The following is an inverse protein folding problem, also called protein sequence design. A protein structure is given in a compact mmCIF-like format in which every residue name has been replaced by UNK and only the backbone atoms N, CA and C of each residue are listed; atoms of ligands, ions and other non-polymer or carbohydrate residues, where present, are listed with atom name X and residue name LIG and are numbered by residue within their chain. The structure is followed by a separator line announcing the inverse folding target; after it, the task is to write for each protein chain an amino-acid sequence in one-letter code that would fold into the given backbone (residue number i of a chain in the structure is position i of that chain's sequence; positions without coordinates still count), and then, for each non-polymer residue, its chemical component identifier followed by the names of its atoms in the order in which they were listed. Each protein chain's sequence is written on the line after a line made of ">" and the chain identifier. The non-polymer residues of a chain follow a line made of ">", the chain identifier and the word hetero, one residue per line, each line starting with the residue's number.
data_IF_720368768107
#
_entry.id   IF_720368768107
#
_cell.length_a   1.000
_cell.length_b   1.000
_cell.length_c   1.000
_cell.angle_alpha   90.00
_cell.angle_beta   90.00
_cell.angle_gamma   90.00
#
_symmetry.space_group_name_H-M   'P 1'
#
loop_
_entity.id
_entity.type
_entity.pdbx_description
1 polymer ?
#
# COMPACT_ATOMS: atom_id res chain seq x y z
N UNK A 1 34.77 -12.94 2.95
CA UNK A 1 35.66 -11.56 1.64
C UNK A 1 34.34 -11.87 0.59
N UNK A 2 33.69 -10.36 0.75
CA UNK A 2 32.87 -10.07 -0.47
C UNK A 2 33.80 -9.64 -1.63
N UNK A 3 32.88 -10.73 -2.49
CA UNK A 3 33.21 -10.19 -3.84
C UNK A 3 33.05 -9.16 -4.52
N UNK A 4 33.78 -8.15 -4.72
CA UNK A 4 33.43 -6.58 -5.46
C UNK A 4 32.58 -6.47 -6.81
N UNK A 5 31.79 -6.50 -6.67
CA UNK A 5 31.35 -6.43 -7.89
C UNK A 5 31.76 -5.85 -8.78
N UNK A 6 31.78 -6.19 -9.98
CA UNK A 6 32.37 -5.77 -11.49
C UNK A 6 31.61 -4.67 -11.45
N UNK A 7 31.58 -3.86 -11.82
CA UNK A 7 30.85 -2.43 -12.43
C UNK A 7 31.42 -2.32 -14.26
N UNK A 8 30.12 -2.34 -14.71
CA UNK A 8 30.32 -1.60 -15.83
C UNK A 8 30.95 -0.52 -16.54
N UNK A 9 31.29 -0.53 -17.39
CA UNK A 9 32.03 1.24 -17.66
C UNK A 9 30.95 1.87 -17.27
N UNK A 10 31.24 3.56 -17.22
CA UNK A 10 29.74 4.48 -17.35
C UNK A 10 29.09 4.80 -18.75
N UNK A 11 28.18 4.74 -18.91
CA UNK A 11 27.17 5.32 -19.84
C UNK A 11 26.55 6.76 -20.30
N UNK A 12 27.02 7.06 -21.38
CA UNK A 12 25.96 8.46 -21.41
C UNK A 12 27.13 9.71 -20.53
N UNK A 13 26.15 11.04 -20.96
CA UNK A 13 27.09 12.31 -20.93
C UNK A 13 25.73 12.33 -19.98
N UNK A 14 26.90 13.43 -18.52
CA UNK A 14 26.41 14.21 -17.28
C UNK A 14 25.24 14.60 -17.94
N UNK A 15 24.12 14.54 -16.88
CA UNK A 15 23.36 15.94 -16.98
C UNK A 15 23.35 16.95 -16.69
N UNK A 16 22.68 17.96 -16.70
CA UNK A 16 22.52 19.07 -16.44
C UNK A 16 21.33 19.59 -15.39
N UNK A 17 21.33 20.25 -14.19
CA UNK A 17 20.17 20.26 -13.25
C UNK A 17 19.92 21.96 -13.35
N UNK A 18 18.85 22.25 -14.06
CA UNK A 18 18.64 23.52 -14.26
C UNK A 18 16.68 24.08 -14.49
N UNK A 19 16.72 24.98 -13.99
CA UNK A 19 15.35 25.45 -14.08
C UNK A 19 14.52 25.59 -15.87
N UNK A 20 13.54 25.22 -16.17
CA UNK A 20 13.22 25.84 -17.62
C UNK A 20 12.01 26.37 -17.62
N UNK A 21 11.96 27.35 -18.09
CA UNK A 21 10.35 28.23 -18.55
C UNK A 21 9.59 26.93 -18.74
N UNK A 22 7.86 26.71 -18.81
CA UNK A 22 7.17 25.81 -19.12
C UNK A 22 7.14 25.71 -20.64
N UNK A 23 7.08 27.13 -21.14
CA UNK A 23 7.03 27.25 -22.46
C UNK A 23 8.11 26.48 -23.63
N UNK A 24 9.23 26.46 -23.05
CA UNK A 24 10.78 25.47 -23.48
C UNK A 24 10.46 24.15 -23.96
N UNK A 25 9.18 23.30 -23.21
CA UNK A 25 8.93 22.31 -22.98
C UNK A 25 8.04 21.20 -23.73
N UNK A 26 8.54 20.53 -24.37
CA UNK A 26 7.57 20.48 -25.30
C UNK A 26 7.46 18.60 -25.49
N UNK A 27 6.33 17.64 -25.39
CA UNK A 27 5.96 16.94 -25.27
C UNK A 27 6.28 15.68 -26.82
N UNK A 28 6.36 14.59 -26.57
CA UNK A 28 6.31 13.98 -27.59
C UNK A 28 5.21 13.00 -27.87
N UNK A 29 4.13 12.75 -28.24
CA UNK A 29 3.36 11.78 -28.39
C UNK A 29 3.46 10.58 -28.67
N UNK A 30 4.76 10.11 -29.54
CA UNK A 30 4.96 9.10 -30.46
C UNK A 30 5.22 7.82 -29.10
N UNK A 31 5.61 8.49 -27.54
CA UNK A 31 6.29 7.29 -27.11
C UNK A 31 5.28 7.54 -25.65
N UNK A 32 4.60 8.73 -25.40
CA UNK A 32 4.13 9.15 -23.87
C UNK A 32 3.00 8.63 -23.66
N UNK A 33 2.41 8.74 -22.26
CA UNK A 33 1.16 8.42 -21.90
C UNK A 33 -0.07 9.82 -22.45
N UNK A 34 -0.97 9.52 -23.00
CA UNK A 34 -2.12 10.43 -23.24
C UNK A 34 -2.70 10.55 -21.61
N UNK A 35 -2.31 12.09 -21.73
CA UNK A 35 -3.05 12.61 -19.74
C UNK A 35 -4.36 12.92 -20.62
N UNK A 36 -5.13 12.56 -21.48
CA UNK A 36 -6.70 13.21 -21.67
C UNK A 36 -7.43 11.54 -20.93
N UNK A 37 -7.09 11.03 -20.42
CA UNK A 37 -8.28 10.10 -19.51
C UNK A 37 -8.53 10.88 -18.47
N UNK A 38 -9.73 10.25 -18.06
CA UNK A 38 -10.01 11.19 -16.76
C UNK A 38 -9.15 10.89 -15.35
N UNK A 39 -8.61 9.78 -15.64
CA UNK A 39 -7.87 9.35 -13.63
C UNK A 39 -5.98 10.27 -13.99
N UNK A 40 -5.55 10.78 -15.53
CA UNK A 40 -4.79 11.78 -15.58
C UNK A 40 -5.15 13.00 -15.14
N UNK A 41 -6.09 13.51 -16.00
CA UNK A 41 -6.67 14.46 -15.58
C UNK A 41 -7.59 15.42 -14.07
N UNK A 42 -7.81 13.87 -13.62
CA UNK A 42 -7.81 13.70 -11.99
C UNK A 42 -6.56 14.00 -11.23
N UNK A 43 -5.58 13.17 -11.33
CA UNK A 43 -4.49 13.57 -11.38
C UNK A 43 -3.65 14.69 -11.58
N UNK A 44 -3.48 15.07 -12.52
CA UNK A 44 -3.21 16.74 -12.99
C UNK A 44 -3.97 17.74 -11.74
N UNK A 45 -5.52 17.79 -11.74
CA UNK A 45 -6.20 18.76 -11.13
C UNK A 45 -5.59 18.60 -9.89
N UNK A 46 -5.10 17.36 -9.44
CA UNK A 46 -4.95 17.28 -8.00
C UNK A 46 -3.48 18.00 -7.24
N UNK A 47 -2.86 17.50 -8.49
CA UNK A 47 -1.34 18.33 -8.23
C UNK A 47 -1.87 19.68 -8.56
N UNK A 48 -2.25 20.05 -9.06
CA UNK A 48 -2.37 21.64 -9.29
C UNK A 48 -3.12 22.30 -8.23
N UNK A 49 -3.78 21.67 -7.64
CA UNK A 49 -4.97 22.32 -6.30
C UNK A 49 -4.02 21.92 -4.86
N UNK A 50 -3.10 21.15 -4.86
CA UNK A 50 -2.46 21.01 -3.54
C UNK A 50 -0.79 21.33 -4.01
N UNK A 51 -0.15 21.60 -4.78
CA UNK A 51 1.14 22.35 -5.63
C UNK A 51 2.10 22.37 -4.11
N UNK A 52 2.82 20.97 -4.20
CA UNK A 52 4.05 21.25 -3.11
C UNK A 52 5.36 21.59 -3.83
N UNK A 53 6.21 22.49 -3.41
CA UNK A 53 7.77 22.12 -4.54
C UNK A 53 8.33 21.23 -3.88
N UNK A 54 8.11 20.84 -2.57
CA UNK A 54 8.78 19.43 -1.54
C UNK A 54 8.34 18.41 -2.12
N UNK A 55 7.14 18.17 -2.59
CA UNK A 55 7.24 16.88 -3.83
C UNK A 55 7.33 16.82 -4.98
N UNK A 56 7.70 18.29 -6.25
CA UNK A 56 7.48 18.22 -6.84
C UNK A 56 9.30 17.93 -7.55
N UNK A 57 9.15 16.60 -7.75
CA UNK A 57 10.62 15.89 -8.53
C UNK A 57 11.26 16.47 -9.46
N UNK A 58 12.06 16.95 -10.25
CA UNK A 58 12.76 17.34 -11.59
C UNK A 58 11.97 16.40 -12.65
N UNK A 59 11.60 17.48 -13.61
CA UNK A 59 11.24 16.73 -15.07
C UNK A 59 12.50 15.62 -15.97
N UNK A 60 12.16 14.65 -16.09
CA UNK A 60 13.64 14.05 -16.94
C UNK A 60 13.11 14.90 -18.43
N UNK A 61 14.37 15.43 -18.65
CA UNK A 61 14.17 16.31 -19.88
C UNK A 61 15.23 15.69 -21.23
N UNK A 62 14.80 15.33 -22.35
CA UNK A 62 15.73 14.99 -23.88
C UNK A 62 16.13 16.39 -24.47
N UNK A 63 17.29 17.29 -24.35
CA UNK A 63 17.80 18.01 -25.60
C UNK A 63 18.01 17.44 -26.45
N UNK A 64 18.00 17.30 -27.99
CA UNK A 64 17.75 16.98 -29.29
C UNK A 64 19.04 18.14 -29.88
N UNK A 65 19.46 17.45 -30.68
CA UNK A 65 20.65 18.36 -31.42
C UNK A 65 19.98 19.36 -32.06
N UNK A 66 19.11 20.00 -32.30
CA UNK A 66 18.29 21.30 -32.45
C UNK A 66 17.94 22.02 -31.20
N UNK A 67 18.36 21.54 -30.36
CA UNK A 67 18.36 22.45 -28.87
C UNK A 67 17.30 22.34 -28.01
N UNK A 68 16.10 21.33 -28.91
CA UNK A 68 14.88 21.42 -28.55
C UNK A 68 14.82 20.52 -27.44
N UNK A 69 13.86 20.87 -26.53
CA UNK A 69 13.35 20.49 -25.05
C UNK A 69 12.03 19.07 -25.03
N UNK A 70 12.78 18.27 -25.13
CA UNK A 70 11.34 17.46 -24.73
C UNK A 70 11.38 16.54 -23.26
N UNK A 71 9.95 16.73 -22.89
CA UNK A 71 9.60 16.12 -21.59
C UNK A 71 10.04 14.32 -21.87
N UNK A 72 10.57 13.58 -20.97
CA UNK A 72 10.26 12.12 -20.95
C UNK A 72 9.92 11.35 -19.45
N UNK A 73 9.97 12.22 -18.42
CA UNK A 73 9.09 11.85 -17.36
C UNK A 73 8.68 13.15 -16.28
N UNK A 74 7.23 13.07 -16.22
CA UNK A 74 6.59 14.35 -15.55
C UNK A 74 5.59 14.87 -16.33
N UNK A 75 5.33 14.60 -17.41
CA UNK A 75 4.24 15.51 -17.55
C UNK A 75 3.34 15.76 -17.18
N UNK A 76 2.47 15.07 -16.07
CA UNK A 76 1.56 15.40 -14.98
C UNK A 76 2.09 16.91 -14.00
N UNK A 77 3.00 16.83 -13.76
CA UNK A 77 3.49 17.94 -13.04
C UNK A 77 3.98 19.25 -14.17
N UNK A 78 4.68 19.13 -15.36
CA UNK A 78 4.06 19.66 -16.42
C UNK A 78 3.08 20.49 -16.59
N UNK A 79 1.95 20.05 -17.02
CA UNK A 79 0.38 19.99 -16.74
C UNK A 79 -0.35 20.88 -15.99
N UNK A 80 0.13 20.27 -14.68
CA UNK A 80 -0.38 21.03 -13.69
C UNK A 80 0.16 22.57 -13.19
N UNK A 81 1.19 22.61 -13.76
CA UNK A 81 2.35 23.64 -13.42
C UNK A 81 1.18 24.57 -14.41
N UNK A 82 1.15 24.41 -15.34
CA UNK A 82 0.45 25.11 -16.67
C UNK A 82 -0.95 25.75 -16.05
N UNK A 83 -1.46 24.64 -15.61
CA UNK A 83 -2.85 24.45 -15.28
C UNK A 83 -3.28 25.87 -14.06
N UNK A 84 -2.08 25.67 -13.18
CA UNK A 84 -1.65 26.87 -12.17
C UNK A 84 -1.80 28.29 -12.46
N UNK A 85 -0.95 28.35 -13.67
CA UNK A 85 -0.65 29.62 -14.46
C UNK A 85 -0.08 30.70 -13.41
N UNK A 86 0.65 30.47 -12.52
CA UNK A 86 1.54 31.24 -11.42
C UNK A 86 2.82 30.38 -10.96
N UNK A 87 2.82 29.46 -12.27
CA UNK A 87 3.96 29.03 -12.22
C UNK A 87 5.26 29.24 -13.56
N UNK A 88 6.58 29.66 -13.27
CA UNK A 88 6.52 30.41 -14.71
C UNK A 88 7.85 29.16 -15.03
N UNK A 89 8.32 28.01 -14.51
CA UNK A 89 9.77 27.30 -14.43
C UNK A 89 9.43 26.08 -13.95
N UNK A 90 9.75 25.42 -14.56
CA UNK A 90 10.11 23.91 -13.31
C UNK A 90 11.63 23.18 -13.50
N UNK A 91 12.09 22.84 -12.24
CA UNK A 91 13.50 21.82 -12.66
C UNK A 91 13.32 20.87 -12.86
N UNK A 92 14.51 20.62 -13.88
CA UNK A 92 14.78 19.66 -14.96
C UNK A 92 16.11 18.45 -14.85
N UNK A 93 16.14 18.20 -14.72
CA UNK A 93 17.40 16.82 -15.51
C UNK A 93 17.22 16.75 -17.14
N UNK A 94 17.99 17.54 -17.34
CA UNK A 94 18.64 17.37 -19.16
C UNK A 94 19.80 16.68 -19.47
N UNK A 95 19.31 15.76 -20.52
CA UNK A 95 20.24 14.87 -20.98
C UNK A 95 19.99 15.00 -21.92
N UNK A 96 21.12 14.98 -23.08
CA UNK A 96 21.33 14.94 -24.51
C UNK A 96 21.01 13.64 -24.95
N UNK A 97 20.07 13.60 -26.23
CA UNK A 97 19.17 12.05 -27.00
C UNK A 97 19.82 12.50 -28.32
N UNK A 98 20.01 10.91 -28.76
CA UNK A 98 20.43 11.26 -30.44
C UNK A 98 18.93 10.69 -31.20
N UNK A 99 17.70 9.73 -30.36
CA UNK A 99 16.85 9.41 -31.18
C UNK A 99 15.31 9.67 -29.93
N UNK A 100 14.06 9.87 -30.73
CA UNK A 100 13.07 9.26 -30.21
C UNK A 100 13.33 8.10 -29.75
N UNK A 101 13.72 6.73 -30.26
CA UNK A 101 13.62 5.44 -29.57
C UNK A 101 14.77 5.41 -28.03
N UNK A 102 16.08 6.59 -28.06
CA UNK A 102 16.78 6.82 -26.66
C UNK A 102 15.68 7.04 -25.68
N UNK A 103 14.69 8.25 -26.19
CA UNK A 103 13.67 8.74 -25.10
C UNK A 103 13.01 7.70 -24.89
N UNK A 104 12.63 6.86 -25.67
CA UNK A 104 11.25 5.74 -25.44
C UNK A 104 11.77 5.09 -24.19
N UNK A 105 12.98 4.54 -24.85
CA UNK A 105 13.53 3.25 -23.83
C UNK A 105 13.91 3.88 -22.25
N UNK A 106 14.67 5.42 -22.10
CA UNK A 106 14.18 6.20 -20.83
C UNK A 106 13.35 6.32 -20.26
N UNK A 107 12.04 6.48 -20.89
CA UNK A 107 11.50 6.70 -20.21
C UNK A 107 10.62 5.21 -19.48
N UNK A 108 10.32 3.84 -19.73
CA UNK A 108 10.09 3.04 -19.73
C UNK A 108 11.39 2.46 -18.13
N UNK A 109 12.72 2.58 -18.50
CA UNK A 109 13.46 2.27 -18.04
C UNK A 109 13.15 3.41 -16.42
N UNK A 110 12.82 4.63 -16.51
CA UNK A 110 12.30 5.13 -15.47
C UNK A 110 11.11 5.02 -14.58
N UNK A 111 10.23 4.34 -15.22
CA UNK A 111 9.02 3.84 -14.87
C UNK A 111 9.27 2.61 -14.27
N UNK A 112 9.70 1.40 -14.87
CA UNK A 112 10.07 -0.06 -14.16
C UNK A 112 10.76 0.47 -13.15
N UNK A 113 11.73 1.15 -13.53
CA UNK A 113 12.61 0.69 -11.82
C UNK A 113 12.40 1.70 -10.76
N UNK A 114 11.02 2.20 -10.67
CA UNK A 114 11.07 2.81 -9.37
C UNK A 114 9.97 1.18 -8.57
N UNK A 115 10.76 1.03 -7.59
CA UNK A 115 9.77 -0.12 -6.53
C UNK A 115 8.89 0.66 -5.91
N UNK A 116 7.60 0.44 -6.09
CA UNK A 116 6.29 1.13 -5.31
C UNK A 116 6.61 0.57 -3.29
N UNK A 117 6.66 1.91 -3.05
CA UNK A 117 6.65 1.22 -1.56
C UNK A 117 5.78 0.34 -1.04
N UNK A 118 5.91 -0.86 -0.17
CA UNK A 118 4.87 -1.52 0.55
C UNK A 118 4.25 -1.18 1.42
N UNK A 119 3.16 -1.94 1.20
CA UNK A 119 2.09 -1.24 2.42
C UNK A 119 2.90 -1.47 3.92
N UNK A 120 3.68 -2.01 4.27
CA UNK A 120 4.54 -2.42 5.61
C UNK A 120 5.37 -0.81 5.74
N UNK A 121 6.13 -0.45 4.34
CA UNK A 121 6.67 0.60 4.11
C UNK A 121 6.17 2.14 4.77
N UNK A 122 4.86 1.85 3.53
CA UNK A 122 4.14 3.28 3.70
C UNK A 122 3.28 3.24 5.09
N UNK A 123 3.13 2.55 5.89
CA UNK A 123 2.54 2.19 7.26
C UNK A 123 3.19 2.95 8.53
N UNK A 124 4.63 2.23 8.04
CA UNK A 124 5.91 2.68 8.88
C UNK A 124 5.91 4.31 8.43
N UNK A 125 6.18 4.71 7.59
CA UNK A 125 5.64 6.17 7.26
C UNK A 125 4.68 6.96 7.85
N UNK A 126 3.24 6.81 7.38
CA UNK A 126 2.68 7.17 8.11
C UNK A 126 2.78 7.01 9.69
N UNK A 127 3.34 6.09 10.26
CA UNK A 127 3.59 6.21 12.05
C UNK A 127 4.46 7.45 12.13
N UNK A 128 5.61 7.29 11.34
CA UNK A 128 6.88 8.79 11.81
C UNK A 128 6.11 9.95 11.05
N UNK A 129 5.19 9.99 10.26
CA UNK A 129 4.11 11.27 10.20
C UNK A 129 3.14 11.43 11.09
N UNK A 130 3.05 10.79 12.10
CA UNK A 130 1.85 11.00 12.89
C UNK A 130 0.50 11.01 12.54
N UNK A 131 0.40 10.07 11.30
CA UNK A 131 -0.96 10.37 10.85
C UNK A 131 -1.84 9.76 11.84
N UNK A 132 -3.05 10.00 12.32
CA UNK A 132 -4.16 9.61 13.37
C UNK A 132 -4.57 7.77 13.34
N UNK A 133 -4.63 7.73 12.09
CA UNK A 133 -5.08 6.21 11.82
C UNK A 133 -4.00 5.40 11.90
N UNK A 134 -2.87 5.41 11.66
CA UNK A 134 -1.77 4.49 11.98
C UNK A 134 -0.85 4.58 13.34
N UNK A 135 -1.62 5.31 14.03
CA UNK A 135 -0.94 5.60 15.16
C UNK A 135 -2.00 4.84 16.12
N UNK A 136 -3.54 4.51 15.92
CA UNK A 136 -4.41 4.21 16.57
C UNK A 136 -4.23 2.98 16.26
N UNK A 137 -3.51 2.05 14.92
CA UNK A 137 -3.51 0.62 14.49
C UNK A 137 -2.38 0.33 15.60
N UNK A 138 -1.23 1.18 15.45
CA UNK A 138 -0.55 0.68 16.43
C UNK A 138 -0.41 0.90 17.64
N UNK A 139 -1.29 2.15 18.11
CA UNK A 139 -1.76 2.04 19.82
C UNK A 139 -2.33 0.31 19.91
N UNK A 140 -3.17 -0.01 19.34
CA UNK A 140 -3.87 -1.10 19.38
C UNK A 140 -3.13 -2.44 19.31
N UNK A 141 -2.57 -2.80 18.44
CA UNK A 141 -1.64 -3.63 18.22
C UNK A 141 -0.67 -4.23 19.43
N UNK A 142 0.22 -2.21 20.17
CA UNK A 142 0.87 -2.61 21.09
C UNK A 142 0.24 -3.07 22.36
N UNK A 143 -1.11 -2.44 22.91
CA UNK A 143 -1.97 -2.77 23.67
C UNK A 143 -2.58 -4.67 23.70
N UNK A 144 -2.70 -5.33 22.75
CA UNK A 144 -2.83 -6.40 22.40
C UNK A 144 -1.44 -7.21 22.22
N UNK A 145 -0.11 -6.93 22.81
CA UNK A 145 1.42 -7.69 22.97
C UNK A 145 1.32 -8.36 21.27
N UNK A 146 0.96 -7.19 20.25
CA UNK A 146 1.30 -7.34 18.97
C UNK A 146 2.66 -6.20 18.06
N UNK A 147 2.43 -6.96 16.95
CA UNK A 147 3.32 -6.04 16.27
C UNK A 147 3.67 -5.96 14.70
N UNK A 148 3.81 -4.89 14.45
CA UNK A 148 4.44 -5.13 12.34
C UNK A 148 5.31 -6.19 12.24
N UNK A 149 5.04 -6.61 11.37
CA UNK A 149 6.09 -7.83 10.72
C UNK A 149 7.35 -6.40 10.09
N UNK A 150 8.63 -6.60 10.06
CA UNK A 150 9.66 -5.85 9.16
C UNK A 150 9.96 -5.94 7.44
N UNK A 151 9.42 -6.96 7.19
CA UNK A 151 9.51 -7.42 5.95
C UNK A 151 7.97 -8.41 5.70
N UNK A 152 7.66 -8.25 4.10
CA UNK A 152 6.65 -9.29 3.59
C UNK A 152 7.74 -10.56 3.79
N UNK A 153 8.07 -11.13 3.60
CA UNK A 153 8.84 -12.47 3.89
C UNK A 153 8.37 -13.21 5.04
N UNK A 154 7.06 -14.28 5.06
CA UNK A 154 6.44 -14.51 6.34
C UNK A 154 7.70 -15.40 7.09
N UNK A 155 8.92 -15.73 6.82
CA UNK A 155 10.02 -16.22 6.98
C UNK A 155 10.94 -15.24 7.88
N UNK A 156 10.78 -14.65 8.13
CA UNK A 156 11.34 -13.48 8.69
C UNK A 156 10.79 -12.95 10.15
N UNK A 157 9.31 -13.51 10.15
CA UNK A 157 8.53 -13.35 11.10
C UNK A 157 8.76 -13.84 12.76
N UNK A 158 8.55 -12.77 13.52
CA UNK A 158 8.07 -13.33 14.57
C UNK A 158 6.90 -13.88 15.24
N UNK A 159 6.65 -14.58 16.26
CA UNK A 159 5.38 -14.66 16.81
C UNK A 159 4.84 -13.25 17.48
N UNK A 160 3.53 -13.20 17.36
CA UNK A 160 2.88 -11.92 17.32
C UNK A 160 2.47 -11.10 16.12
N UNK A 161 3.72 -11.01 14.99
CA UNK A 161 4.21 -10.10 14.18
C UNK A 161 2.74 -10.67 13.54
N UNK A 162 2.51 -8.87 12.35
CA UNK A 162 0.98 -8.95 12.16
C UNK A 162 1.39 -8.41 10.39
N UNK A 163 1.38 -8.77 9.19
CA UNK A 163 1.50 -7.66 8.16
C UNK A 163 0.72 -6.86 7.19
N UNK A 164 -0.80 -7.25 7.81
CA UNK A 164 -2.26 -7.13 6.86
C UNK A 164 -2.74 -6.36 7.27
N UNK A 165 -1.88 -5.17 6.95
CA UNK A 165 -2.25 -3.23 7.74
C UNK A 165 -3.48 -2.71 6.89
N UNK A 166 -3.55 -3.19 5.54
CA UNK A 166 -5.01 -3.01 5.08
C UNK A 166 -6.27 -3.34 5.76
N UNK A 167 -6.13 -4.71 6.06
CA UNK A 167 -7.21 -5.23 6.87
C UNK A 167 -7.55 -4.57 8.34
N UNK A 168 -6.67 -3.81 9.01
CA UNK A 168 -6.67 -3.12 10.21
C UNK A 168 -7.35 -1.71 9.86
N UNK A 169 -6.61 -1.32 8.90
CA UNK A 169 -7.08 0.11 7.78
C UNK A 169 -8.83 -0.02 7.84
N UNK A 170 -8.96 -1.24 6.98
CA UNK A 170 -10.64 -1.51 7.42
C UNK A 170 -11.37 -1.65 8.35
N UNK A 171 -10.74 -2.70 8.90
CA UNK A 171 -11.63 -2.36 10.29
C UNK A 171 -11.88 -1.38 11.38
N UNK A 172 -10.52 -0.66 11.06
CA UNK A 172 -10.90 0.94 11.88
C UNK A 172 -11.74 1.53 10.94
N UNK A 173 -12.08 1.87 9.92
CA UNK A 173 -12.93 2.63 8.67
C UNK A 173 -14.24 2.02 8.94
N UNK A 174 -14.43 1.02 9.27
CA UNK A 174 -15.98 0.50 9.29
C UNK A 174 -16.12 0.26 10.31
N UNK A 175 -15.57 -0.18 11.63
CA UNK A 175 -16.26 -0.60 12.90
C UNK A 175 -15.73 0.47 13.99
N UNK A 176 -14.82 1.11 13.46
CA UNK A 176 -13.69 1.46 14.68
C UNK A 176 -12.69 1.09 15.82
N UNK A 177 -12.50 2.03 16.53
CA UNK A 177 -11.16 1.34 17.21
C UNK A 177 -11.53 0.69 18.34
N UNK A 178 -12.60 0.76 19.21
CA UNK A 178 -13.06 -0.24 20.23
C UNK A 178 -13.16 -1.66 19.08
N UNK A 179 -13.84 -1.78 17.97
CA UNK A 179 -13.93 -3.29 17.73
C UNK A 179 -12.46 -3.80 17.12
N UNK A 180 -11.53 -2.56 16.50
CA UNK A 180 -10.20 -3.35 16.35
C UNK A 180 -9.31 -3.79 17.76
N UNK A 181 -9.42 -2.75 18.53
CA UNK A 181 -8.69 -3.58 19.86
C UNK A 181 -9.19 -4.66 20.40
N UNK A 182 -10.35 -5.02 20.44
CA UNK A 182 -11.37 -6.11 21.17
C UNK A 182 -10.50 -7.31 20.05
N UNK A 183 -10.88 -6.78 18.90
CA UNK A 183 -10.45 -7.89 17.77
C UNK A 183 -8.81 -8.67 17.97
N UNK A 184 -8.16 -7.54 17.81
CA UNK A 184 -6.48 -7.74 17.89
C UNK A 184 -6.35 -8.75 19.50
N UNK A 185 -7.27 -8.66 20.61
CA UNK A 185 -6.94 -9.08 21.65
C UNK A 185 -7.36 -10.54 21.52
N UNK A 186 -8.33 -10.61 21.19
CA UNK A 186 -9.03 -12.01 20.77
C UNK A 186 -8.06 -12.74 19.60
N UNK A 187 -7.65 -12.35 18.60
CA UNK A 187 -6.50 -12.67 17.77
C UNK A 187 -5.06 -12.90 18.68
N UNK A 188 -4.81 -12.34 19.44
CA UNK A 188 -3.87 -12.68 20.12
C UNK A 188 -3.70 -13.60 21.64
N UNK A 189 -4.93 -13.84 21.88
CA UNK A 189 -5.13 -15.26 23.34
C UNK A 189 -5.47 -16.14 22.40
N UNK A 190 -6.10 -16.06 20.87
CA UNK A 190 -6.45 -17.36 20.12
C UNK A 190 -5.34 -18.09 19.64
N UNK A 191 -3.97 -17.10 19.33
CA UNK A 191 -2.75 -17.91 18.46
C UNK A 191 -1.82 -16.79 19.29
N UNK A 192 -1.39 -17.49 20.75
CA UNK A 192 -0.76 -17.22 21.50
C UNK A 192 0.83 -17.58 21.23
N UNK A 193 1.84 -16.96 21.18
CA UNK A 193 2.99 -17.73 20.93
C UNK A 193 3.14 -17.91 19.34
N UNK A 194 2.31 -18.17 18.39
CA UNK A 194 2.33 -18.07 17.09
C UNK A 194 2.80 -17.13 16.21
N UNK A 195 3.59 -17.85 15.22
CA UNK A 195 4.05 -16.94 14.01
C UNK A 195 2.50 -16.59 13.27
N UNK A 196 2.17 -15.68 13.04
CA UNK A 196 0.74 -15.46 12.75
C UNK A 196 0.30 -15.39 11.02
N UNK A 197 0.97 -16.38 10.11
CA UNK A 197 0.45 -16.62 9.10
C UNK A 197 -0.82 -16.37 7.97
N UNK A 198 -1.42 -16.60 8.73
CA UNK A 198 -2.81 -16.70 7.80
C UNK A 198 -3.82 -15.22 8.65
N UNK A 199 -3.04 -14.57 9.78
CA UNK A 199 -3.89 -13.81 10.52
C UNK A 199 -5.05 -12.56 9.45
N UNK A 200 -3.84 -12.46 8.07
CA UNK A 200 -4.99 -11.39 7.07
C UNK A 200 -6.01 -12.16 6.51
N UNK A 201 -6.02 -13.33 6.60
CA UNK A 201 -7.57 -14.22 6.50
C UNK A 201 -8.07 -14.43 7.12
N UNK A 202 -7.97 -14.69 8.49
CA UNK A 202 -8.53 -15.12 9.69
C UNK A 202 -9.18 -13.90 10.26
N UNK A 203 -8.44 -12.65 10.63
CA UNK A 203 -8.78 -11.10 11.47
C UNK A 203 -10.23 -10.93 10.74
N UNK A 204 -10.67 -11.05 9.58
CA UNK A 204 -11.40 -10.05 9.51
C UNK A 204 -12.62 -10.93 9.90
N UNK A 205 -12.81 -11.93 9.74
CA UNK A 205 -13.94 -13.01 10.86
C UNK A 205 -13.64 -12.67 12.21
N UNK A 206 -12.99 -12.52 13.08
CA UNK A 206 -12.47 -11.91 13.92
C UNK A 206 -13.70 -10.79 14.11
N UNK A 207 -13.17 -9.88 13.85
CA UNK A 207 -13.88 -8.66 13.46
C UNK A 207 -15.03 -8.49 13.15
N UNK A 208 -15.47 -9.04 12.44
CA UNK A 208 -17.11 -8.96 11.88
C UNK A 208 -18.03 -9.61 13.39
N UNK A 209 -17.33 -10.78 13.68
CA UNK A 209 -17.82 -11.71 15.19
C UNK A 209 -18.01 -10.31 15.98
N UNK A 210 -16.80 -9.54 16.47
CA UNK A 210 -16.99 -9.04 17.78
C UNK A 210 -17.93 -7.79 17.33
N UNK A 211 -17.66 -7.18 16.04
CA UNK A 211 -18.71 -6.16 15.33
C UNK A 211 -20.10 -6.45 15.88
N UNK A 212 -20.65 -7.66 15.95
CA UNK A 212 -22.27 -7.97 15.48
C UNK A 212 -22.52 -8.50 16.87
N UNK A 213 -21.57 -9.61 17.38
CA UNK A 213 -21.71 -10.01 19.06
C UNK A 213 -21.53 -8.72 20.28
N UNK A 214 -20.56 -7.42 20.05
CA UNK A 214 -20.06 -6.86 20.53
C UNK A 214 -18.84 -6.89 21.34
N UNK A 215 -18.79 -6.02 22.08
CA UNK A 215 -17.11 -6.31 22.55
C UNK A 215 -17.06 -6.92 23.98
N UNK A 216 -18.20 -7.08 24.47
CA UNK A 216 -17.91 -8.06 25.56
C UNK A 216 -17.93 -9.01 25.21
N UNK A 217 -18.04 -9.26 24.35
CA UNK A 217 -17.86 -10.97 23.67
C UNK A 217 -16.46 -11.50 23.27
N UNK A 218 -15.37 -10.49 23.28
CA UNK A 218 -14.26 -10.50 22.51
C UNK A 218 -13.32 -11.87 23.57
N UNK A 219 -13.69 -12.11 24.71
CA UNK A 219 -12.96 -13.75 24.98
C UNK A 219 -13.27 -14.71 24.78
N UNK A 220 -14.73 -15.18 24.67
CA UNK A 220 -15.20 -16.02 24.13
C UNK A 220 -15.18 -16.18 22.71
N UNK A 221 -15.20 -14.99 21.84
CA UNK A 221 -14.46 -15.20 20.33
C UNK A 221 -13.46 -15.46 20.35
N UNK A 222 -12.53 -14.93 21.49
CA UNK A 222 -11.21 -15.56 21.27
C UNK A 222 -10.96 -16.48 21.61
N UNK A 223 -11.44 -17.66 22.48
CA UNK A 223 -11.71 -19.18 22.85
C UNK A 223 -12.22 -20.12 21.52
N UNK A 224 -13.18 -19.84 20.79
CA UNK A 224 -13.91 -20.40 19.82
C UNK A 224 -12.39 -20.17 18.61
N UNK A 225 -11.81 -19.36 18.73
CA UNK A 225 -10.97 -18.97 17.38
C UNK A 225 -9.90 -19.63 17.26
N UNK A 226 -9.56 -19.60 18.87
CA UNK A 226 -8.33 -20.31 19.58
C UNK A 226 -8.67 -21.97 19.66
N UNK A 227 -9.50 -22.39 19.25
CA UNK A 227 -10.32 -23.79 19.12
C UNK A 227 -9.56 -24.65 18.53
N UNK A 228 -8.98 -23.78 16.89
CA UNK A 228 -8.56 -24.48 16.34
C UNK A 228 -7.08 -23.85 15.56
N UNK A 229 -6.14 -24.32 15.00
CA UNK A 229 -5.20 -24.13 14.34
C UNK A 229 -5.47 -23.34 12.89
N UNK A 230 -4.77 -21.89 12.84
CA UNK A 230 -4.59 -21.18 11.47
C UNK A 230 -4.81 -21.59 10.26
N UNK A 231 -4.21 -22.96 9.80
CA UNK A 231 -4.75 -23.47 9.20
C UNK A 231 -5.60 -24.49 9.10
N UNK A 232 -5.88 -24.94 10.20
CA UNK A 232 -7.67 -25.45 9.88
C UNK A 232 -8.43 -24.22 9.59
N UNK A 233 -8.08 -22.75 10.32
CA UNK A 233 -9.50 -21.97 9.74
C UNK A 233 -9.09 -21.53 8.53
N UNK A 234 -8.01 -21.64 7.74
CA UNK A 234 -7.65 -20.79 6.37
C UNK A 234 -8.25 -22.20 5.36
N UNK A 235 -8.94 -23.24 5.87
CA UNK A 235 -9.21 -24.51 5.28
C UNK A 235 -10.65 -24.32 5.28
N UNK A 236 -11.37 -23.90 6.48
CA UNK A 236 -12.56 -23.67 6.54
C UNK A 236 -13.21 -22.56 5.72
N UNK A 237 -12.30 -21.76 5.49
CA UNK A 237 -12.49 -20.14 4.71
C UNK A 237 -12.61 -20.24 3.09
N UNK A 238 -11.61 -21.14 2.89
CA UNK A 238 -11.49 -21.75 1.43
C UNK A 238 -12.30 -22.40 1.10
N UNK A 239 -13.23 -23.31 2.18
CA UNK A 239 -14.27 -24.11 1.66
C UNK A 239 -15.74 -23.31 1.61
N UNK A 240 -15.73 -22.45 2.71
CA UNK A 240 -16.93 -21.21 2.32
C UNK A 240 -16.71 -20.82 1.22
N UNK A 241 -15.27 -20.41 0.66
CA UNK A 241 -15.34 -19.27 -0.59
C UNK A 241 -15.71 -19.89 -1.83
N UNK A 242 -15.17 -21.71 -1.54
CA UNK A 242 -15.34 -22.72 -2.49
C UNK A 242 -17.17 -23.43 -3.08
N UNK A 243 -17.69 -23.22 -1.76
CA UNK A 243 -19.38 -23.01 -2.21
C UNK A 243 -20.21 -22.34 -2.35
N UNK A 244 -19.68 -20.82 -2.12
CA UNK A 244 -19.95 -19.85 -2.19
C UNK A 244 -18.83 -19.11 -3.39
N UNK A 245 -18.82 -19.30 -4.59
CA UNK A 245 -18.17 -18.29 -5.00
C UNK A 245 -18.19 -16.88 -5.62
N UNK A 246 -19.28 -16.22 -5.09
CA UNK A 246 -19.44 -15.22 -5.37
C UNK A 246 -18.85 -14.40 -4.19
N UNK A 247 -18.58 -14.90 -2.82
CA UNK A 247 -18.01 -14.39 -1.98
C UNK A 247 -16.54 -13.91 -2.20
N UNK A 248 -16.00 -12.57 -1.78
CA UNK A 248 -14.54 -12.34 -1.58
C UNK A 248 -13.92 -12.97 -0.33
N UNK A 249 -12.81 -12.93 -0.50
CA UNK A 249 -11.88 -13.49 0.77
C UNK A 249 -12.97 -13.15 2.25
N UNK A 250 -12.59 -11.74 2.65
CA UNK A 250 -13.44 -10.87 3.67
C UNK A 250 -14.66 -11.84 4.29
N UNK A 251 -15.47 -11.99 3.50
CA UNK A 251 -17.18 -12.35 3.61
C UNK A 251 -16.91 -13.75 3.70
N UNK A 252 -15.55 -14.48 3.09
CA UNK A 252 -16.06 -16.42 2.89
C UNK A 252 -15.35 -16.25 4.83
N UNK A 253 -14.53 -15.52 5.21
CA UNK A 253 -14.10 -15.38 6.43
C UNK A 253 -15.04 -15.41 7.57
N UNK A 254 -16.08 -14.42 7.24
CA UNK A 254 -17.12 -13.35 7.86
C UNK A 254 -17.98 -14.42 8.24
N UNK A 255 -18.23 -15.42 7.43
CA UNK A 255 -19.60 -16.77 6.95
C UNK A 255 -18.39 -18.15 7.92
N UNK A 256 -17.43 -18.36 7.93
CA UNK A 256 -16.38 -19.63 8.34
C UNK A 256 -16.50 -19.44 10.31
N UNK A 257 -15.97 -18.06 10.29
CA UNK A 257 -15.71 -17.93 11.65
C UNK A 257 -17.31 -17.51 12.60
N UNK A 258 -17.83 -17.11 11.64
CA UNK A 258 -19.42 -16.28 12.09
C UNK A 258 -19.72 -17.71 12.44
N UNK A 259 -19.96 -18.68 12.01
CA UNK A 259 -20.51 -19.95 11.90
C UNK A 259 -20.31 -20.11 13.24
N UNK A 260 -19.64 -20.67 13.43
CA UNK A 260 -18.29 -21.51 14.51
C UNK A 260 -18.89 -20.38 16.25
N UNK A 261 -18.62 -19.39 16.03
CA UNK A 261 -19.09 -18.00 17.10
C UNK A 261 -20.12 -18.18 17.17
N UNK A 262 -21.32 -18.39 16.40
CA UNK A 262 -22.44 -18.48 16.86
C UNK A 262 -23.28 -20.10 16.84
N UNK A 263 -22.78 -21.05 16.91
CA UNK A 263 -22.55 -22.30 17.56
C UNK A 263 -22.46 -22.14 18.73
N UNK A 264 -20.99 -21.85 19.02
CA UNK A 264 -20.49 -21.34 20.24
C UNK A 264 -21.36 -20.91 21.80
N UNK A 265 -22.29 -19.47 20.13
CA UNK A 265 -22.97 -18.81 21.45
C UNK A 265 -24.21 -19.46 22.10
N UNK A 266 -24.96 -19.83 20.80
CA UNK A 266 -26.21 -20.69 20.98
C UNK A 266 -26.20 -22.21 21.92
N UNK A 267 -24.78 -22.85 22.09
CA UNK A 267 -24.92 -23.70 23.40
C UNK A 267 -24.72 -23.10 24.79
N UNK A 268 -24.22 -22.16 25.00
CA UNK A 268 -24.43 -21.52 26.52
C UNK A 268 -25.90 -21.12 27.13
N UNK A 269 -27.32 -21.53 26.17
CA UNK A 269 -28.82 -21.48 26.91
C UNK A 269 -29.17 -23.08 27.30
N UNK A 270 -28.42 -23.92 27.74
CA UNK A 270 -28.54 -25.31 28.45
C UNK A 270 -28.02 -25.74 29.38
N UNK A 271 -27.19 -25.16 30.36
CA UNK A 271 -26.36 -25.62 31.36
C UNK A 271 -27.20 -25.26 32.82
#
# INVERSE_FOLDING_TARGET
>A
MSGVAKMQPQAGRRPSLEFRPLGDLLIDDSYQRSIDSGASQALVKRIARAWDWGLCQPLNVAKRDDGALYVIDGQHRLAAARLRGDIFDLPCVVVASRSADDEAAAFVALNQQRRPLSKLELFKAALAAGETEATVIHGALTQAGLSVATTTNPESWKPGQVSNIGGLEYCVRQHGEKILRTSLLAAAVAFHGQVLRYFGTIFPGIAAGVSTHGVAQGDLIGMVVGSCDQSEWRDAINRAKAEQPNLNMRDAAVLAIGRAIAEAMGGTGDA
#
